data_IF_124067337755
#
_entry.id   IF_124067337755
#
_cell.length_a   1.000
_cell.length_b   1.000
_cell.length_c   1.000
_cell.angle_alpha   90.00
_cell.angle_beta   90.00
_cell.angle_gamma   90.00
#
_symmetry.space_group_name_H-M   'P 1'
#
loop_
_entity.id
_entity.type
_entity.pdbx_description
1 polymer ?
#
# COMPACT_ATOMS: atom_id res chain seq x y z
N UNK A 1 23.40 -1.25 -7.82
CA UNK A 1 23.77 -2.34 -7.21
C UNK A 1 22.99 -1.85 -5.95
N UNK A 2 21.98 -1.87 -5.15
CA UNK A 2 20.51 -1.45 -4.50
C UNK A 2 21.09 -2.34 -3.01
N UNK A 3 21.55 -2.15 -2.02
CA UNK A 3 21.60 -2.93 -0.59
C UNK A 3 20.01 -2.63 0.15
N UNK A 4 19.14 -4.15 -0.59
CA UNK A 4 18.28 -3.93 0.35
C UNK A 4 18.60 -4.66 1.97
N UNK A 5 18.43 -3.49 2.60
CA UNK A 5 18.78 -3.84 3.83
C UNK A 5 17.66 -4.71 4.48
N UNK A 6 17.71 -5.77 5.57
CA UNK A 6 17.04 -6.91 6.30
C UNK A 6 15.48 -5.93 6.48
N UNK A 7 14.43 -6.91 5.83
CA UNK A 7 13.05 -6.39 6.14
C UNK A 7 12.80 -7.73 7.04
N UNK A 8 12.20 -8.06 7.85
CA UNK A 8 12.03 -8.58 8.34
C UNK A 8 10.01 -8.67 8.20
N UNK A 9 9.14 -9.32 7.39
CA UNK A 9 7.50 -8.96 7.44
C UNK A 9 7.55 -10.09 8.97
N UNK A 10 6.02 -9.40 9.80
CA UNK A 10 6.52 -10.48 10.95
C UNK A 10 6.25 -11.63 10.27
N UNK A 11 6.95 -12.79 10.37
CA UNK A 11 6.90 -14.31 10.84
C UNK A 11 6.75 -14.47 12.31
N UNK A 12 4.78 -14.32 12.23
CA UNK A 12 4.25 -15.23 13.17
C UNK A 12 3.35 -14.85 12.69
N UNK A 13 2.77 -15.81 11.53
CA UNK A 13 1.12 -16.48 11.91
C UNK A 13 0.65 -16.66 12.93
N UNK A 14 -0.11 -16.10 14.05
CA UNK A 14 -0.44 -16.89 15.15
C UNK A 14 -0.01 -17.74 15.97
N UNK A 15 1.32 -17.83 16.88
CA UNK A 15 1.13 -18.74 17.57
C UNK A 15 0.30 -18.93 18.83
N UNK A 16 -0.53 -19.20 18.87
CA UNK A 16 -1.02 -19.76 19.62
C UNK A 16 -1.61 -21.13 19.83
N UNK A 17 -0.34 -22.19 19.51
CA UNK A 17 -0.41 -23.44 19.67
C UNK A 17 0.64 -24.11 20.89
N UNK A 18 0.53 -24.11 22.38
CA UNK A 18 1.27 -25.22 23.13
C UNK A 18 1.02 -26.67 22.69
N UNK A 19 1.85 -27.75 22.41
CA UNK A 19 1.70 -29.06 22.13
C UNK A 19 1.64 -29.69 23.58
N UNK A 20 0.27 -30.24 22.91
CA UNK A 20 -0.15 -31.52 24.49
C UNK A 20 0.37 -32.42 23.38
N UNK A 21 1.34 -33.81 23.87
CA UNK A 21 2.13 -34.92 23.78
C UNK A 21 0.64 -35.74 23.12
N UNK A 22 0.74 -36.22 21.97
CA UNK A 22 -0.05 -38.16 21.99
C UNK A 22 0.41 -38.39 20.51
N UNK A 23 1.71 -39.64 21.26
CA UNK A 23 2.36 -40.61 20.67
C UNK A 23 1.74 -41.88 20.03
N UNK A 24 1.62 -42.15 18.70
CA UNK A 24 1.12 -43.51 18.18
C UNK A 24 1.85 -43.80 16.89
N UNK A 25 2.66 -44.85 17.11
CA UNK A 25 3.05 -45.65 16.36
C UNK A 25 1.98 -46.39 15.30
N UNK A 26 2.66 -47.29 14.50
CA UNK A 26 3.21 -48.19 14.17
C UNK A 26 3.32 -47.88 12.08
N UNK A 27 3.79 -48.53 12.04
CA UNK A 27 4.75 -48.49 10.56
C UNK A 27 3.76 -49.99 9.72
N UNK A 28 4.00 -50.33 8.24
CA UNK A 28 3.85 -51.80 7.63
C UNK A 28 4.44 -51.57 6.24
N UNK A 29 5.21 -52.83 5.61
CA UNK A 29 5.89 -52.70 4.71
C UNK A 29 4.81 -53.85 3.84
N UNK A 30 5.28 -53.50 2.42
CA UNK A 30 5.79 -54.81 1.25
C UNK A 30 6.51 -54.24 0.35
N UNK A 31 7.22 -54.68 -0.43
CA UNK A 31 8.05 -55.28 -1.85
C UNK A 31 7.44 -55.45 -3.32
N UNK A 32 8.24 -54.43 -3.73
CA UNK A 32 8.68 -55.22 -5.18
C UNK A 32 7.65 -56.02 -6.07
N UNK A 33 7.43 -55.47 -7.58
CA UNK A 33 7.88 -57.07 -8.73
C UNK A 33 8.24 -56.05 -10.16
N UNK A 34 9.02 -56.00 -10.71
CA UNK A 34 9.60 -55.74 -11.94
C UNK A 34 9.25 -55.87 -12.97
N UNK A 35 9.15 -55.18 -13.88
CA UNK A 35 8.76 -55.69 -15.53
C UNK A 35 9.52 -54.85 -16.49
N UNK A 36 10.54 -55.85 -17.39
CA UNK A 36 11.59 -54.40 -18.26
C UNK A 36 10.71 -54.62 -19.81
N UNK A 37 11.16 -53.32 -20.19
CA UNK A 37 11.41 -53.06 -21.45
C UNK A 37 12.61 -52.63 -22.28
N UNK A 38 13.72 -53.41 -22.57
CA UNK A 38 14.72 -52.78 -23.29
C UNK A 38 14.38 -52.34 -24.57
N UNK A 39 14.84 -51.29 -25.34
CA UNK A 39 15.49 -50.64 -26.46
C UNK A 39 16.44 -50.04 -26.08
N UNK A 40 18.05 -50.05 -26.37
CA UNK A 40 18.88 -49.62 -27.48
C UNK A 40 18.48 -48.57 -28.71
N UNK A 41 19.71 -47.54 -28.54
CA UNK A 41 21.18 -47.81 -29.17
C UNK A 41 21.13 -46.20 -29.57
N UNK A 42 21.38 -45.29 -29.61
CA UNK A 42 23.32 -45.02 -30.28
C UNK A 42 23.61 -44.05 -29.88
N UNK A 43 25.45 -44.82 -29.24
CA UNK A 43 25.83 -43.43 -28.71
C UNK A 43 26.76 -42.58 -29.61
N UNK A 44 27.00 -41.52 -29.48
CA UNK A 44 27.99 -40.66 -30.28
C UNK A 44 28.83 -39.51 -29.21
N UNK A 45 29.81 -39.99 -28.65
CA UNK A 45 31.15 -39.60 -28.45
C UNK A 45 31.94 -38.47 -29.38
N UNK A 46 32.09 -37.56 -29.22
CA UNK A 46 33.30 -37.04 -28.34
C UNK A 46 34.05 -35.40 -29.01
N UNK A 47 34.72 -34.91 -28.04
CA UNK A 47 35.86 -34.43 -28.29
C UNK A 47 35.47 -32.93 -27.91
N UNK A 48 35.99 -32.00 -26.67
CA UNK A 48 36.32 -30.53 -26.83
C UNK A 48 37.47 -30.10 -28.09
N UNK A 49 37.28 -28.70 -28.64
CA UNK A 49 38.55 -27.96 -28.73
C UNK A 49 38.63 -26.79 -28.36
N UNK A 50 39.31 -26.18 -27.61
CA UNK A 50 39.02 -24.88 -27.32
C UNK A 50 40.03 -23.89 -28.38
N UNK A 51 39.32 -23.03 -29.28
CA UNK A 51 39.86 -22.10 -29.57
C UNK A 51 40.10 -20.58 -29.04
N UNK A 52 40.72 -19.63 -29.08
CA UNK A 52 41.13 -18.41 -28.49
C UNK A 52 40.60 -17.15 -29.34
N UNK A 53 39.66 -16.61 -28.99
CA UNK A 53 39.75 -15.11 -29.90
C UNK A 53 39.39 -13.91 -29.17
N UNK A 54 40.36 -13.62 -28.85
CA UNK A 54 41.03 -11.87 -28.40
C UNK A 54 39.83 -10.59 -29.22
N UNK A 55 38.68 -10.57 -28.40
CA UNK A 55 38.10 -9.03 -28.89
C UNK A 55 37.61 -8.28 -27.54
N UNK A 56 38.80 -7.73 -27.18
CA UNK A 56 38.10 -6.39 -26.13
C UNK A 56 36.74 -5.35 -26.98
N UNK A 57 35.76 -5.28 -26.56
CA UNK A 57 34.48 -3.88 -26.73
C UNK A 57 35.32 -2.92 -25.85
N UNK A 58 35.71 -1.67 -26.18
CA UNK A 58 35.87 -0.36 -26.10
C UNK A 58 34.86 -0.23 -25.42
N UNK A 59 35.27 0.12 -23.84
CA UNK A 59 34.11 0.62 -22.66
C UNK A 59 33.51 2.01 -23.33
N UNK A 60 32.29 2.43 -22.95
CA UNK A 60 31.95 4.17 -23.18
C UNK A 60 32.86 4.91 -22.26
N UNK A 61 33.31 6.21 -23.15
CA UNK A 61 34.04 7.22 -21.55
C UNK A 61 33.22 7.82 -20.88
N UNK A 62 33.46 7.59 -19.81
CA UNK A 62 32.89 8.41 -18.59
C UNK A 62 33.80 9.87 -19.03
N UNK A 63 32.78 10.62 -19.41
CA UNK A 63 33.37 12.42 -18.69
C UNK A 63 32.66 12.38 -17.47
N UNK A 64 33.71 12.99 -17.57
CA UNK A 64 33.17 13.55 -15.42
C UNK A 64 33.10 15.02 -15.78
N UNK A 65 32.07 15.47 -15.02
CA UNK A 65 31.32 16.79 -15.17
C UNK A 65 31.83 17.04 -13.95
N UNK A 66 33.39 18.26 -14.03
CA UNK A 66 33.73 18.89 -13.02
C UNK A 66 32.66 19.73 -12.23
N UNK A 67 33.23 19.74 -10.81
CA UNK A 67 32.12 20.85 -10.01
C UNK A 67 31.80 22.52 -10.47
N UNK A 68 31.13 22.73 -11.15
CA UNK A 68 30.63 24.05 -10.68
C UNK A 68 29.89 24.76 -9.37
N UNK A 69 30.76 26.41 -9.68
CA UNK A 69 30.56 26.83 -8.67
C UNK A 69 29.21 27.56 -7.82
N UNK A 70 29.08 28.01 -6.44
CA UNK A 70 27.47 28.25 -6.24
C UNK A 70 27.04 29.88 -7.45
N UNK A 71 25.71 29.70 -8.15
CA UNK A 71 25.45 31.05 -8.64
C UNK A 71 24.79 32.22 -7.03
N UNK A 72 24.55 32.87 -7.82
CA UNK A 72 25.27 34.42 -7.00
C UNK A 72 23.69 34.94 -5.81
N UNK A 73 24.46 35.36 -4.64
CA UNK A 73 23.82 36.01 -3.62
C UNK A 73 23.29 37.28 -4.05
N UNK A 74 21.65 37.16 -4.27
CA UNK A 74 20.77 38.06 -3.95
C UNK A 74 20.80 38.97 -2.60
N UNK A 75 21.90 39.97 -2.39
CA UNK A 75 21.47 41.40 -1.84
C UNK A 75 20.60 41.79 -2.07
N UNK A 76 19.25 41.89 -1.00
CA UNK A 76 18.37 42.64 -0.83
C UNK A 76 19.04 43.44 0.65
N UNK A 77 19.08 44.74 0.31
CA UNK A 77 18.93 45.85 0.72
C UNK A 77 18.10 46.04 2.19
N UNK A 78 18.71 45.86 3.12
CA UNK A 78 17.43 46.23 4.64
C UNK A 78 17.31 48.17 4.59
N UNK A 79 16.37 48.71 4.59
CA UNK A 79 15.92 50.06 5.41
C UNK A 79 15.99 49.86 6.67
N UNK A 80 17.23 50.76 7.29
CA UNK A 80 17.11 50.88 8.63
C UNK A 80 15.42 51.38 10.02
N UNK A 81 15.42 50.85 10.76
CA UNK A 81 14.41 51.37 11.82
C UNK A 81 13.59 52.71 12.03
N UNK A 82 12.18 52.25 12.22
CA UNK A 82 11.86 53.16 13.32
C UNK A 82 11.03 52.09 13.91
N UNK A 83 10.80 52.24 15.80
CA UNK A 83 10.02 51.25 16.43
C UNK A 83 8.64 51.22 16.71
N UNK A 84 8.61 49.66 16.91
CA UNK A 84 7.58 49.57 17.83
C UNK A 84 7.12 48.10 18.43
N UNK A 85 7.04 47.88 19.69
CA UNK A 85 6.66 46.73 20.50
C UNK A 85 7.18 45.40 19.85
N UNK A 86 7.77 44.22 19.70
CA UNK A 86 7.74 42.89 19.78
C UNK A 86 6.76 42.28 20.39
N UNK A 87 5.97 42.00 19.76
CA UNK A 87 4.97 40.76 19.90
C UNK A 87 5.47 39.42 19.77
N UNK A 88 5.37 38.40 20.12
CA UNK A 88 5.88 37.54 19.81
C UNK A 88 5.23 36.96 18.65
N UNK A 89 5.37 36.53 17.62
CA UNK A 89 5.07 35.82 16.47
C UNK A 89 4.49 34.52 17.37
N UNK A 90 3.14 34.21 16.87
CA UNK A 90 2.30 32.96 17.46
C UNK A 90 2.65 31.87 16.81
N UNK A 91 3.00 30.99 17.78
CA UNK A 91 3.74 29.43 17.75
C UNK A 91 2.37 28.81 16.85
N UNK A 92 2.58 28.22 16.23
CA UNK A 92 1.36 27.17 15.80
C UNK A 92 0.71 26.33 16.58
N UNK A 93 -0.25 26.81 17.23
CA UNK A 93 -1.14 26.15 18.45
C UNK A 93 -1.48 24.68 17.87
N UNK A 94 -0.90 23.84 18.66
CA UNK A 94 -1.17 22.58 18.17
C UNK A 94 -2.67 22.39 19.05
N UNK A 95 -3.71 22.48 18.20
CA UNK A 95 -4.97 22.14 18.96
C UNK A 95 -4.98 20.84 19.61
N UNK A 96 -5.73 20.63 20.68
CA UNK A 96 -6.12 19.22 21.22
C UNK A 96 -6.85 18.54 20.22
N UNK A 97 -6.56 17.68 19.78
CA UNK A 97 -7.18 16.85 18.75
C UNK A 97 -8.97 16.15 19.44
N UNK A 98 -10.00 16.58 20.16
CA UNK A 98 -10.68 16.39 20.91
C UNK A 98 -12.11 16.59 19.69
N UNK A 99 -11.97 17.40 18.94
CA UNK A 99 -12.90 17.86 17.82
C UNK A 99 -13.74 16.51 17.38
N UNK A 100 -14.97 16.46 16.94
CA UNK A 100 -15.43 15.56 16.84
C UNK A 100 -14.85 15.20 15.14
N UNK A 101 -14.73 14.19 14.79
CA UNK A 101 -13.87 14.03 13.40
C UNK A 101 -15.28 13.77 12.65
N UNK A 102 -15.23 15.23 11.14
CA UNK A 102 -16.31 14.74 10.65
C UNK A 102 -16.30 13.42 9.90
N UNK A 103 -17.21 13.14 9.28
CA UNK A 103 -17.43 11.54 8.83
C UNK A 103 -17.10 11.37 7.52
N UNK A 104 -15.51 10.70 7.40
CA UNK A 104 -14.85 10.27 6.69
C UNK A 104 -13.27 11.12 6.41
N UNK A 105 -12.88 12.14 7.38
CA UNK A 105 -11.62 12.95 7.77
C UNK A 105 -10.84 11.79 8.91
N UNK A 106 -9.99 11.18 8.43
CA UNK A 106 -9.27 10.84 9.06
C UNK A 106 -8.07 11.13 9.83
N UNK A 107 -7.53 11.26 10.58
CA UNK A 107 -5.89 11.98 11.30
C UNK A 107 -4.45 11.35 10.08
N UNK A 108 -4.03 12.36 9.91
CA UNK A 108 -2.47 12.12 9.67
C UNK A 108 -1.51 11.65 10.21
N UNK A 109 -0.81 10.25 9.59
CA UNK A 109 0.51 10.15 10.48
C UNK A 109 1.49 10.85 9.72
N UNK A 110 2.28 11.38 10.54
CA UNK A 110 3.11 12.52 9.84
C UNK A 110 4.55 12.24 10.32
N UNK A 111 5.41 12.09 9.15
CA UNK A 111 7.24 12.24 9.57
C UNK A 111 7.05 10.23 9.59
N UNK A 112 6.40 9.61 8.48
CA UNK A 112 6.49 8.31 9.14
C UNK A 112 7.66 7.49 7.69
N UNK A 113 8.29 6.44 8.40
CA UNK A 113 9.56 5.90 7.67
C UNK A 113 8.67 4.58 6.92
N UNK A 114 8.37 4.91 5.51
CA UNK A 114 8.09 3.82 4.26
C UNK A 114 9.23 2.94 3.87
N UNK A 115 9.06 1.86 3.78
CA UNK A 115 9.52 0.65 2.86
C UNK A 115 9.04 0.23 1.63
N UNK A 116 9.62 -0.05 1.17
CA UNK A 116 9.38 -0.80 -0.47
C UNK A 116 9.13 -2.28 -0.44
N UNK A 117 7.94 -2.89 -0.87
CA UNK A 117 7.94 -4.13 -1.03
C UNK A 117 7.14 -4.76 -2.00
N UNK A 118 6.88 -5.88 -2.53
CA UNK A 118 6.15 -6.60 -3.78
C UNK A 118 5.66 -7.89 -3.75
N UNK A 119 4.40 -8.09 -4.05
CA UNK A 119 3.83 -9.47 -4.57
C UNK A 119 4.81 -10.20 -5.10
N UNK A 120 5.15 -11.58 -4.63
CA UNK A 120 5.62 -12.41 -5.41
C UNK A 120 7.15 -12.39 -5.02
N UNK A 121 7.46 -11.02 -3.85
CA UNK A 121 9.41 -11.57 -3.42
C UNK A 121 9.35 -13.19 -3.33
N UNK A 122 10.31 -13.64 -3.51
CA UNK A 122 11.05 -14.98 -2.61
C UNK A 122 11.80 -14.68 -1.25
N UNK A 123 11.50 -15.46 -0.47
CA UNK A 123 12.69 -15.63 0.60
C UNK A 123 13.86 -16.06 0.90
N UNK A 124 14.60 -15.21 1.34
CA UNK A 124 15.75 -14.93 1.47
C UNK A 124 16.73 -15.28 2.54
N UNK A 125 18.15 -15.82 2.52
CA UNK A 125 18.52 -15.39 3.90
C UNK A 125 18.49 -14.43 5.08
N UNK A 126 18.59 -13.42 3.92
CA UNK A 126 18.34 -11.85 4.76
C UNK A 126 16.82 -11.19 4.77
N UNK A 127 15.97 -12.09 4.63
CA UNK A 127 14.92 -11.82 4.39
C UNK A 127 13.88 -13.29 4.08
N UNK A 128 13.36 -14.05 5.77
CA UNK A 128 12.89 -15.18 5.45
C UNK A 128 11.46 -15.32 5.24
N UNK A 129 11.16 -14.02 4.80
CA UNK A 129 9.57 -14.15 5.00
C UNK A 129 9.02 -13.69 3.54
N UNK A 130 8.66 -14.72 1.79
CA UNK A 130 8.08 -14.62 1.03
C UNK A 130 7.49 -13.71 0.93
N UNK A 131 6.69 -13.01 0.18
CA UNK A 131 5.18 -12.39 -0.46
C UNK A 131 5.01 -13.12 -1.41
N UNK A 132 4.49 -14.53 -1.25
CA UNK A 132 3.49 -15.46 -1.87
C UNK A 132 2.05 -15.01 -1.38
N UNK A 133 1.84 -15.03 -0.24
CA UNK A 133 0.77 -14.53 0.75
C UNK A 133 0.67 -13.16 1.33
N UNK A 134 -0.43 -12.87 1.24
CA UNK A 134 -0.39 -12.17 2.31
C UNK A 134 -0.93 -12.26 3.47
N UNK A 135 -1.57 -11.42 4.33
CA UNK A 135 -2.18 -11.68 5.76
C UNK A 135 -3.80 -11.82 5.10
N UNK A 136 -4.77 -11.57 3.94
CA UNK A 136 -5.54 -12.20 3.91
C UNK A 136 -5.78 -12.73 2.81
N UNK A 137 -4.90 -13.03 1.82
CA UNK A 137 -4.55 -13.81 0.57
C UNK A 137 -3.74 -14.60 0.64
N UNK A 138 -4.07 -16.01 0.45
CA UNK A 138 -3.03 -17.71 0.80
C UNK A 138 -1.88 -17.83 -0.66
N UNK A 139 -3.24 -17.27 -1.66
CA UNK A 139 -2.25 -17.65 -2.70
C UNK A 139 -1.98 -15.97 -3.45
N UNK A 140 -1.64 -15.34 -3.03
CA UNK A 140 -1.19 -13.86 -3.11
C UNK A 140 -1.17 -13.26 -4.80
N UNK A 141 0.49 -14.06 -4.74
CA UNK A 141 0.72 -14.12 -6.11
C UNK A 141 -0.20 -14.74 -7.50
N UNK A 142 -0.24 -15.23 -7.16
CA UNK A 142 -1.34 -16.01 -8.32
C UNK A 142 -2.48 -14.80 -8.40
N UNK A 143 -3.27 -14.53 -6.94
CA UNK A 143 -4.25 -13.63 -7.08
C UNK A 143 -4.31 -12.15 -7.96
N UNK A 144 -2.80 -11.74 -7.36
CA UNK A 144 -2.15 -10.47 -8.17
C UNK A 144 -1.90 -10.69 -9.94
N UNK A 145 -1.91 -11.98 -9.84
CA UNK A 145 -2.01 -12.45 -11.78
C UNK A 145 0.06 -12.78 -11.49
N UNK A 146 1.02 -12.60 -11.00
CA UNK A 146 2.29 -12.62 -11.16
C UNK A 146 3.26 -12.16 -10.14
N UNK A 147 4.52 -12.36 -10.43
CA UNK A 147 5.73 -11.69 -9.88
C UNK A 147 5.75 -9.83 -9.90
N UNK A 148 5.30 -8.95 -9.16
CA UNK A 148 5.39 -7.65 -9.07
C UNK A 148 6.59 -7.07 -9.14
N UNK A 149 7.15 -7.56 -10.22
CA UNK A 149 8.67 -7.09 -10.42
C UNK A 149 9.10 -5.24 -10.11
N UNK A 150 10.02 -5.01 -8.46
CA UNK A 150 10.48 -3.93 -8.06
C UNK A 150 11.15 -3.25 -8.88
N UNK A 151 11.44 -3.31 -9.95
CA UNK A 151 13.13 -2.91 -10.73
C UNK A 151 11.76 -1.80 -11.55
N UNK A 152 12.41 -0.37 -11.32
CA UNK A 152 11.67 0.47 -11.82
C UNK A 152 11.67 0.63 -13.43
N UNK A 153 13.02 0.09 -13.95
CA UNK A 153 12.51 -0.23 -15.70
C UNK A 153 12.02 -1.50 -16.48
N UNK A 154 11.49 -2.21 -15.55
CA UNK A 154 10.43 -3.28 -15.83
C UNK A 154 9.06 -2.72 -15.15
N UNK A 155 8.30 -1.22 -15.04
CA UNK A 155 7.57 -0.70 -15.00
C UNK A 155 6.67 -0.34 -16.41
N UNK A 156 5.43 0.02 -16.82
CA UNK A 156 5.19 0.70 -17.59
C UNK A 156 4.66 2.12 -17.13
N UNK A 157 4.36 2.84 -18.36
CA UNK A 157 3.98 3.78 -18.14
C UNK A 157 3.22 4.39 -16.86
N UNK A 158 2.03 3.43 -16.70
CA UNK A 158 1.13 3.49 -15.95
C UNK A 158 1.14 2.38 -14.49
N UNK A 159 2.73 2.44 -14.19
CA UNK A 159 3.40 1.96 -13.18
C UNK A 159 3.25 0.59 -12.34
N UNK A 160 2.25 -0.21 -13.51
CA UNK A 160 2.18 -1.68 -13.70
C UNK A 160 3.28 -2.57 -14.23
N UNK A 161 3.52 -3.75 -13.58
CA UNK A 161 4.54 -4.66 -14.31
C UNK A 161 4.68 -4.42 -16.04
N UNK A 162 5.53 -4.81 -16.54
CA UNK A 162 5.65 -4.79 -18.42
C UNK A 162 5.13 -6.62 -18.54
N UNK A 163 5.64 -7.54 -17.97
CA UNK A 163 5.45 -8.37 -18.29
C UNK A 163 3.73 -9.11 -17.81
N UNK A 164 2.93 -8.81 -17.38
CA UNK A 164 1.39 -9.46 -17.42
C UNK A 164 0.37 -8.03 -17.00
N UNK A 165 -0.97 -8.00 -17.11
CA UNK A 165 -1.44 -6.52 -16.55
C UNK A 165 -2.05 -7.45 -15.22
N UNK A 166 -1.60 -6.81 -14.20
CA UNK A 166 -2.10 -7.20 -12.88
C UNK A 166 -3.39 -7.82 -12.61
N UNK A 167 -3.90 -8.38 -12.34
CA UNK A 167 -5.62 -9.25 -11.57
C UNK A 167 -5.56 -8.45 -10.21
N UNK A 168 -4.67 -7.39 -9.37
CA UNK A 168 -5.35 -6.90 -8.32
C UNK A 168 -4.91 -5.66 -8.65
N UNK A 169 -4.76 -4.64 -8.09
CA UNK A 169 -4.64 -2.65 -8.16
C UNK A 169 -2.92 -3.10 -7.41
N UNK A 170 -2.08 -2.46 -8.67
CA UNK A 170 -0.70 -2.51 -8.51
C UNK A 170 -0.13 -1.46 -7.43
N UNK A 171 -1.37 -0.77 -6.88
CA UNK A 171 -0.93 0.43 -5.97
C UNK A 171 -1.24 -0.06 -4.71
N UNK A 172 -0.81 -0.70 -3.73
CA UNK A 172 -1.10 -1.13 -2.59
C UNK A 172 0.17 -1.20 -1.60
N UNK A 173 -0.39 -1.46 -0.24
CA UNK A 173 0.49 -0.87 1.44
C UNK A 173 0.09 -2.51 1.60
N UNK A 174 0.92 -2.34 2.88
CA UNK A 174 0.71 -3.21 4.13
C UNK A 174 0.86 -1.97 5.45
N UNK A 175 -0.02 -2.17 5.93
CA UNK A 175 0.28 -1.56 7.62
C UNK A 175 -0.06 -2.82 8.50
N UNK A 176 0.95 -2.25 10.17
CA UNK A 176 1.07 -3.09 10.88
C UNK A 176 -0.26 -3.55 12.08
N UNK A 177 -1.02 -3.84 11.03
CA UNK A 177 -2.51 -4.11 12.19
C UNK A 177 -2.80 -5.63 10.90
N UNK A 178 -3.29 -6.88 11.65
CA UNK A 178 -4.13 -7.69 11.32
C UNK A 178 -5.40 -7.56 12.10
N UNK A 179 -6.80 -7.10 12.01
CA UNK A 179 -7.98 -7.36 12.28
C UNK A 179 -8.76 -8.80 12.39
N UNK A 180 -8.06 -9.78 11.56
CA UNK A 180 -8.56 -11.10 11.77
C UNK A 180 -7.52 -11.78 12.26
N UNK A 181 -7.77 -12.88 12.71
CA UNK A 181 -6.86 -14.01 13.24
C UNK A 181 -7.57 -15.39 13.63
N UNK A 182 -7.25 -16.14 12.94
CA UNK A 182 -7.87 -18.08 13.16
C UNK A 182 -9.02 -17.87 12.06
N UNK A 183 -10.03 -17.14 11.40
CA UNK A 183 -10.87 -17.08 11.43
C UNK A 183 -11.88 -16.14 12.19
N UNK A 184 -11.34 -15.65 13.01
CA UNK A 184 -12.12 -14.26 14.07
C UNK A 184 -11.58 -12.68 14.09
N UNK A 185 -12.63 -12.23 14.15
CA UNK A 185 -12.46 -11.16 14.08
C UNK A 185 -11.38 -10.98 15.94
N UNK A 186 -9.98 -10.04 15.69
CA UNK A 186 -9.67 -10.01 17.22
C UNK A 186 -10.52 -9.56 17.75
N UNK A 187 -10.10 -9.24 19.39
CA UNK A 187 -11.36 -8.76 20.24
C UNK A 187 -11.43 -7.45 20.48
N UNK A 188 -10.49 -6.86 20.12
CA UNK A 188 -10.17 -5.12 20.01
C UNK A 188 -10.67 -4.86 18.74
N UNK A 189 -10.64 -5.33 18.00
CA UNK A 189 -11.28 -4.84 16.32
C UNK A 189 -12.28 -4.00 16.23
N UNK A 190 -13.61 -4.51 16.71
CA UNK A 190 -15.11 -3.84 16.98
C UNK A 190 -14.78 -2.05 17.79
N UNK A 191 -13.69 -2.04 18.53
CA UNK A 191 -13.32 -0.69 19.31
C UNK A 191 -12.37 0.01 18.50
N UNK A 192 -11.67 -0.49 17.88
CA UNK A 192 -10.12 0.10 17.41
C UNK A 192 -10.71 0.75 16.37
N UNK A 193 -11.47 0.02 15.36
CA UNK A 193 -11.37 0.17 13.72
C UNK A 193 -12.55 1.12 13.37
N UNK A 194 -12.19 2.36 13.13
CA UNK A 194 -13.31 3.19 12.85
C UNK A 194 -14.71 2.81 12.38
N UNK A 195 -14.24 2.26 11.36
CA UNK A 195 -15.57 1.59 10.37
C UNK A 195 -16.06 0.02 10.52
N UNK A 196 -15.50 -0.44 11.70
CA UNK A 196 -16.24 -1.83 12.05
C UNK A 196 -17.58 -2.33 11.90
N UNK A 197 -18.19 -1.48 12.40
CA UNK A 197 -19.46 -1.85 12.20
C UNK A 197 -20.51 -1.58 11.21
N UNK A 198 -19.83 -0.52 10.14
CA UNK A 198 -20.37 -0.24 9.06
C UNK A 198 -19.76 -1.08 8.05
N UNK A 199 -18.72 -1.92 7.89
CA UNK A 199 -17.53 -2.71 6.67
C UNK A 199 -18.19 -4.20 7.17
N UNK A 200 -18.43 -4.45 8.49
CA UNK A 200 -18.32 -5.96 8.88
C UNK A 200 -19.89 -6.08 8.09
N UNK A 201 -19.52 -7.45 7.48
CA UNK A 201 -20.35 -8.37 6.50
C UNK A 201 -20.02 -9.93 6.81
N UNK A 202 -19.67 -10.08 8.00
CA UNK A 202 -19.64 -11.50 8.79
C UNK A 202 -18.00 -11.60 9.69
N UNK A 203 -18.01 -13.09 10.23
CA UNK A 203 -16.88 -13.78 10.83
C UNK A 203 -15.85 -13.62 9.91
N UNK A 204 -15.03 -13.51 10.28
CA UNK A 204 -13.59 -13.72 9.47
C UNK A 204 -13.35 -13.14 8.84
N UNK A 205 -14.24 -12.49 8.15
CA UNK A 205 -14.09 -11.55 6.95
C UNK A 205 -13.22 -10.02 6.97
N UNK A 206 -12.25 -9.54 6.87
CA UNK A 206 -11.12 -8.26 7.45
C UNK A 206 -12.29 -7.32 6.84
N UNK A 207 -12.08 -6.31 7.96
CA UNK A 207 -12.73 -4.75 7.76
C UNK A 207 -11.68 -3.91 7.06
N UNK A 208 -10.44 -4.46 7.36
CA UNK A 208 -9.30 -3.82 7.07
C UNK A 208 -9.12 -4.37 5.42
N UNK A 209 -8.83 -5.16 5.04
CA UNK A 209 -8.83 -5.59 3.31
C UNK A 209 -9.21 -4.64 2.79
N UNK A 210 -8.81 -4.32 1.35
CA UNK A 210 -9.35 -3.00 0.32
C UNK A 210 -9.58 -1.57 0.87
N UNK A 211 -9.37 -1.24 1.85
CA UNK A 211 -9.16 0.18 2.43
C UNK A 211 -8.30 1.13 2.14
N UNK A 212 -8.32 2.03 1.33
CA UNK A 212 -7.91 3.13 0.73
C UNK A 212 -6.83 4.11 1.91
N UNK A 213 -5.58 4.34 1.42
CA UNK A 213 -4.93 5.22 1.99
C UNK A 213 -4.42 6.26 1.23
N UNK A 214 -4.02 7.27 1.78
CA UNK A 214 -3.73 8.37 0.63
C UNK A 214 -2.42 9.01 1.37
N UNK A 215 -1.37 8.66 0.49
CA UNK A 215 0.27 8.69 0.76
C UNK A 215 0.51 10.12 0.45
N UNK A 216 1.53 11.17 0.93
CA UNK A 216 2.21 12.05 0.67
C UNK A 216 3.66 12.31 0.88
N UNK A 217 4.06 12.21 -0.28
CA UNK A 217 5.76 12.34 -0.33
C UNK A 217 6.46 14.08 -1.13
N UNK A 218 7.14 14.32 -1.19
CA UNK A 218 7.82 15.38 -2.16
C UNK A 218 6.07 16.56 -2.82
N UNK A 219 5.20 16.64 -2.07
CA UNK A 219 4.26 17.43 -2.70
C UNK A 219 3.08 16.62 -3.18
N UNK A 220 3.70 15.44 -3.58
CA UNK A 220 2.69 14.66 -4.99
C UNK A 220 2.06 13.63 -3.74
N UNK A 221 1.19 13.16 -4.05
CA UNK A 221 -0.37 12.78 -3.80
C UNK A 221 -0.52 11.28 -4.80
N UNK A 222 -0.22 10.15 -4.21
CA UNK A 222 -0.72 8.66 -3.98
C UNK A 222 -1.72 8.18 -3.31
N UNK A 223 -2.25 7.25 -3.98
CA UNK A 223 -3.76 6.72 -3.41
C UNK A 223 -3.77 4.86 -3.26
N UNK A 224 -3.26 4.01 -2.42
CA UNK A 224 -3.28 2.74 -2.74
C UNK A 224 -4.57 2.34 -1.65
N UNK A 225 -4.36 0.56 -1.98
CA UNK A 225 -5.05 -0.40 -1.22
C UNK A 225 -4.26 -0.99 -0.29
N UNK A 226 -4.85 -1.40 0.92
CA UNK A 226 -4.61 -2.22 2.37
C UNK A 226 -4.50 -3.48 2.11
N UNK A 227 -3.43 -4.10 1.57
CA UNK A 227 -3.79 -5.23 0.76
C UNK A 227 -2.86 -6.51 1.65
N UNK A 228 -1.95 -5.77 2.67
CA UNK A 228 -1.52 -6.64 3.68
C UNK A 228 -0.71 -5.94 4.93
N UNK A 229 -0.71 -7.11 5.98
CA UNK A 229 0.14 -6.86 7.25
C UNK A 229 1.68 -6.30 7.67
N UNK A 230 1.79 -5.20 8.16
CA UNK A 230 3.28 -5.37 8.02
C UNK A 230 3.23 -3.42 8.11
N UNK A 231 4.88 -3.29 8.43
CA UNK A 231 6.05 -3.71 8.52
C UNK A 231 6.07 -4.47 10.44
N UNK A 232 7.12 -6.02 10.32
CA UNK A 232 7.34 -6.33 11.21
C UNK A 232 6.43 -6.59 12.45
N UNK A 233 5.43 -6.58 12.60
CA UNK A 233 3.94 -6.82 13.60
C UNK A 233 2.63 -6.92 12.54
N UNK A 234 1.52 -7.00 13.34
CA UNK A 234 0.15 -7.10 12.98
C UNK A 234 -0.26 -6.53 14.25
N UNK A 235 -0.09 -6.15 15.13
CA UNK A 235 -0.98 -5.99 16.28
C UNK A 235 -0.97 -4.56 16.96
N UNK A 236 -0.38 -3.40 15.51
CA UNK A 236 0.10 -2.41 16.20
C UNK A 236 -1.36 -1.55 15.84
N UNK A 237 -2.55 -1.46 16.47
CA UNK A 237 -4.03 -1.12 15.90
C UNK A 237 -3.60 0.23 17.02
N UNK A 238 -2.83 1.01 18.08
CA UNK A 238 -2.74 2.39 18.12
C UNK A 238 -1.46 2.77 17.47
N UNK A 239 -0.95 2.56 16.80
CA UNK A 239 -0.34 3.14 15.76
C UNK A 239 -1.44 3.39 14.69
N UNK A 240 -1.82 2.23 13.78
CA UNK A 240 -2.56 2.45 12.55
C UNK A 240 -4.13 3.38 12.96
N UNK A 241 -4.61 3.37 14.25
CA UNK A 241 -5.76 3.47 14.69
C UNK A 241 -6.20 4.85 15.57
N UNK A 242 -5.10 4.50 16.59
CA UNK A 242 -5.11 5.68 17.32
C UNK A 242 -4.31 6.91 17.10
N UNK A 243 -3.05 7.25 18.24
CA UNK A 243 -1.95 8.52 18.02
C UNK A 243 -0.45 7.92 18.51
N UNK A 244 -0.57 7.09 18.89
CA UNK A 244 0.87 6.48 19.11
C UNK A 244 2.06 6.45 17.76
N UNK A 245 3.12 6.57 18.00
CA UNK A 245 3.58 6.26 17.11
C UNK A 245 4.38 4.64 16.51
N UNK A 246 4.60 4.05 15.12
CA UNK A 246 4.61 2.95 15.01
C UNK A 246 5.78 1.88 16.18
N UNK A 247 5.40 0.88 16.68
CA UNK A 247 6.29 0.09 17.54
C UNK A 247 7.58 -0.04 17.14
N UNK A 248 7.13 -0.61 15.85
CA UNK A 248 8.57 -1.27 14.85
C UNK A 248 9.85 -0.31 15.28
N UNK A 249 11.13 -0.82 15.86
CA UNK A 249 12.26 -0.07 15.52
C UNK A 249 13.52 -0.64 14.63
N UNK A 250 12.77 -1.84 13.70
CA UNK A 250 13.77 -1.95 12.51
C UNK A 250 13.89 -1.21 11.28
N UNK A 251 14.45 -1.48 10.24
CA UNK A 251 14.26 -0.43 9.17
C UNK A 251 14.12 1.30 9.17
N UNK A 252 14.85 1.30 10.06
CA UNK A 252 14.55 3.12 10.74
C UNK A 252 13.04 3.09 11.11
N UNK A 253 12.66 2.00 12.30
CA UNK A 253 11.11 2.72 12.49
C UNK A 253 9.79 2.60 11.33
N UNK A 254 10.47 1.63 10.43
CA UNK A 254 8.91 1.80 9.37
C UNK A 254 7.84 1.70 9.64
N UNK A 255 6.67 2.18 9.17
CA UNK A 255 5.54 2.42 10.11
C UNK A 255 4.28 2.22 8.72
N UNK A 256 5.06 1.97 7.91
CA UNK A 256 4.15 1.57 5.96
C UNK A 256 5.29 1.09 5.29
N UNK A 257 4.35 -0.39 4.96
CA UNK A 257 5.48 -0.61 3.47
C UNK A 257 4.52 -0.43 1.71
N UNK A 258 4.96 0.72 1.16
CA UNK A 258 4.54 0.69 0.04
C UNK A 258 4.35 0.06 -1.40
N UNK A 259 4.09 0.08 -2.42
CA UNK A 259 4.19 -0.81 -3.12
C UNK A 259 5.28 -0.41 -4.56
N UNK A 260 5.69 -1.18 -5.43
CA UNK A 260 6.47 -0.08 -6.28
C UNK A 260 6.05 0.53 -7.02
N UNK A 261 4.88 0.30 -7.51
CA UNK A 261 3.76 1.11 -8.47
C UNK A 261 3.38 2.68 -7.21
N UNK A 262 3.41 2.52 -5.98
CA UNK A 262 3.76 3.90 -5.14
C UNK A 262 4.92 4.64 -5.16
N UNK A 263 5.74 4.12 -5.35
CA UNK A 263 7.44 4.12 -4.71
C UNK A 263 7.57 5.29 -5.82
N UNK A 264 7.35 4.64 -7.50
CA UNK A 264 7.81 4.95 -8.19
C UNK A 264 6.38 6.46 -8.93
N UNK A 265 5.42 6.23 -8.91
CA UNK A 265 4.57 7.44 -8.98
C UNK A 265 4.67 8.69 -8.14
N UNK A 266 5.22 7.91 -6.72
CA UNK A 266 6.01 9.71 -6.11
C UNK A 266 7.15 9.98 -6.39
N UNK A 267 7.96 9.18 -7.03
CA UNK A 267 9.39 9.51 -6.99
C UNK A 267 10.66 9.25 -6.43
N UNK A 268 10.27 8.18 -5.26
CA UNK A 268 11.16 8.11 -4.66
C UNK A 268 12.55 7.21 -4.80
N UNK A 269 13.53 7.48 -5.30
CA UNK A 269 14.55 7.32 -5.56
C UNK A 269 15.23 6.09 -4.88
N UNK A 270 14.40 5.62 -3.78
CA UNK A 270 15.26 4.15 -3.50
C UNK A 270 14.47 3.37 -2.59
N UNK A 271 14.63 2.18 -1.54
CA UNK A 271 13.72 1.50 -0.98
C UNK A 271 13.36 2.23 0.32
N UNK A 272 13.21 3.39 0.57
CA UNK A 272 12.99 3.84 1.70
C UNK A 272 12.60 5.42 1.74
N UNK A 273 11.67 5.92 2.05
CA UNK A 273 11.40 7.50 2.03
C UNK A 273 10.72 7.75 3.84
N UNK A 274 10.91 9.00 4.10
CA UNK A 274 9.65 9.63 5.03
C UNK A 274 8.43 10.52 3.99
N UNK A 275 7.02 9.56 4.50
CA UNK A 275 5.97 10.10 3.97
C UNK A 275 4.83 10.49 5.30
N UNK A 276 4.07 11.09 4.35
CA UNK A 276 2.55 11.18 5.14
C UNK A 276 1.62 10.30 4.65
N UNK A 277 0.70 10.01 5.86
CA UNK A 277 -0.59 9.09 5.19
C UNK A 277 -1.94 9.32 5.95
N UNK A 278 -3.19 8.90 5.20
CA UNK A 278 -3.75 8.96 6.43
C UNK A 278 -5.01 8.17 5.42
N UNK A 279 -5.89 7.18 6.43
CA UNK A 279 -6.86 6.86 5.39
C UNK A 279 -7.92 7.29 4.73
N UNK A 280 -8.41 7.34 3.50
CA UNK A 280 -9.02 8.23 2.63
C UNK A 280 -10.56 7.56 2.39
N UNK A 281 -11.78 7.49 2.22
CA UNK A 281 -13.17 7.08 1.97
C UNK A 281 -13.06 7.11 0.07
N UNK A 282 -13.34 6.15 -0.63
CA UNK A 282 -12.93 5.68 -1.83
C UNK A 282 -13.65 6.61 -2.67
N UNK A 283 -14.74 7.54 -2.12
CA UNK A 283 -15.27 8.59 -3.06
C UNK A 283 -15.01 9.70 -3.01
N UNK A 284 -13.57 9.85 -2.00
CA UNK A 284 -12.48 10.77 -2.02
C UNK A 284 -11.50 10.91 -3.02
N UNK A 285 -11.25 10.08 -4.13
CA UNK A 285 -10.42 9.66 -4.26
C UNK A 285 -10.10 10.19 -5.53
N UNK A 286 -9.48 11.34 -5.94
CA UNK A 286 -9.47 11.03 -7.42
C UNK A 286 -8.86 10.32 -8.47
N UNK A 287 -9.54 10.09 -9.76
CA UNK A 287 -8.89 9.01 -10.54
C UNK A 287 -7.21 9.80 -10.82
N UNK A 288 -6.50 8.62 -11.11
CA UNK A 288 -5.01 8.38 -11.18
C UNK A 288 -4.79 7.27 -11.60
N UNK A 289 -3.52 7.09 -11.65
CA UNK A 289 -2.61 5.58 -12.43
C UNK A 289 -3.75 4.47 -11.25
N UNK A 290 -3.51 4.44 -10.12
CA UNK A 290 -4.07 3.43 -9.29
C UNK A 290 -5.19 3.27 -9.20
N UNK A 291 -6.23 4.22 -10.62
CA UNK A 291 -7.52 3.59 -10.86
C UNK A 291 -7.95 2.72 -11.92
N UNK A 292 -6.81 2.20 -12.48
CA UNK A 292 -6.72 1.62 -13.76
C UNK A 292 -6.85 0.21 -14.14
N UNK A 293 -6.47 -0.66 -12.80
CA UNK A 293 -6.12 -1.91 -12.87
C UNK A 293 -6.54 -2.74 -11.95
N UNK A 294 -7.02 -3.74 -11.53
CA UNK A 294 -7.15 -4.88 -10.45
C UNK A 294 -8.80 -5.09 -10.68
N UNK A 295 -9.14 -6.49 -10.74
CA UNK A 295 -10.49 -7.02 -10.22
C UNK A 295 -11.37 -6.49 -8.80
N UNK A 296 -9.63 -6.77 -7.67
CA UNK A 296 -10.18 -5.83 -6.64
C UNK A 296 -10.62 -4.20 -6.58
N UNK A 297 -10.29 -3.55 -7.66
CA UNK A 297 -10.68 -1.88 -7.81
C UNK A 297 -11.54 -1.75 -7.85
N UNK A 298 -12.30 -0.38 -6.69
CA UNK A 298 -13.44 -0.81 -7.13
C UNK A 298 -13.86 0.24 -8.17
N UNK A 299 -12.83 0.99 -8.68
CA UNK A 299 -12.36 1.72 -10.18
C UNK A 299 -12.99 1.33 -11.14
N UNK A 300 -12.52 0.14 -11.52
CA UNK A 300 -12.47 -1.16 -12.56
C UNK A 300 -13.48 -2.18 -12.43
N UNK A 301 -14.04 -2.58 -11.28
CA UNK A 301 -15.28 -3.55 -10.45
C UNK A 301 -16.00 -2.38 -9.79
N UNK A 302 -17.06 -1.74 -10.20
CA UNK A 302 -17.73 -0.87 -9.11
C UNK A 302 -18.44 -1.87 -8.38
N UNK A 303 -18.81 -2.94 -8.39
CA UNK A 303 -19.42 -4.24 -7.41
C UNK A 303 -18.84 -4.21 -5.87
N UNK A 304 -17.76 -3.60 -6.00
CA UNK A 304 -16.47 -4.50 -4.71
C UNK A 304 -16.44 -3.32 -4.07
N UNK A 305 -17.51 -2.07 -3.95
CA UNK A 305 -17.10 -0.87 -3.45
C UNK A 305 -18.00 -0.89 -1.81
N UNK A 306 -17.87 -0.41 -0.63
CA UNK A 306 -18.62 0.27 -0.36
C UNK A 306 -18.96 1.74 -0.67
N UNK A 307 -18.36 1.73 -2.03
CA UNK A 307 -18.59 2.99 -3.13
C UNK A 307 -20.04 2.43 -3.64
N UNK A 308 -20.71 1.14 -3.44
CA UNK A 308 -22.21 0.98 -3.82
C UNK A 308 -23.17 1.86 -2.61
N UNK A 309 -23.09 1.65 -1.57
CA UNK A 309 -23.19 2.28 -0.22
C UNK A 309 -23.32 3.62 -0.15
N UNK A 310 -21.73 4.16 -0.52
CA UNK A 310 -21.61 5.61 -0.34
C UNK A 310 -21.71 6.50 -1.54
N UNK A 311 -21.81 5.97 -2.70
CA UNK A 311 -22.14 6.32 -3.88
C UNK A 311 -23.78 6.26 -3.70
N UNK A 312 -24.72 5.43 -3.28
CA UNK A 312 -26.54 5.32 -2.79
C UNK A 312 -26.32 6.38 -1.78
N UNK A 313 -25.47 6.43 -0.69
CA UNK A 313 -26.25 7.26 0.30
C UNK A 313 -25.97 9.06 -0.18
N UNK A 314 -24.67 9.17 -1.13
CA UNK A 314 -24.81 10.19 -1.67
C UNK A 314 -25.67 10.60 -2.80
N UNK A 315 -26.36 9.88 -3.96
CA UNK A 315 -27.33 9.69 -4.81
C UNK A 315 -28.58 10.28 -3.91
N UNK A 316 -28.91 9.38 -2.29
CA UNK A 316 -29.57 9.55 -1.82
C UNK A 316 -29.97 10.87 -0.90
N UNK A 317 -28.87 11.45 -1.09
CA UNK A 317 -28.53 12.82 -0.51
C UNK A 317 -28.70 13.53 -0.97
N UNK A 318 -28.38 13.68 -2.70
CA UNK A 318 -28.82 15.12 -3.79
C UNK A 318 -30.34 14.83 -3.71
N UNK A 319 -31.03 13.35 -3.85
CA UNK A 319 -32.41 13.20 -4.50
C UNK A 319 -33.11 14.05 -3.10
N UNK A 320 -32.67 13.86 -1.75
CA UNK A 320 -33.48 14.39 -0.60
C UNK A 320 -33.01 16.27 -0.76
N UNK A 321 -32.10 16.36 -1.19
CA UNK A 321 -31.57 17.75 -1.39
C UNK A 321 -32.11 18.36 -2.85
N UNK A 322 -32.62 17.60 -3.26
CA UNK A 322 -33.59 18.20 -4.65
C UNK A 322 -35.19 18.23 -4.29
N UNK A 323 -35.16 17.21 -3.99
CA UNK A 323 -36.90 17.41 -2.92
C UNK A 323 -37.16 18.12 -2.27
N UNK A 324 -36.37 18.65 -1.24
CA UNK A 324 -36.26 19.33 -0.39
C UNK A 324 -36.88 21.17 -1.19
N UNK A 325 -36.04 21.20 -2.02
CA UNK A 325 -35.67 22.07 -3.14
C UNK A 325 -37.04 22.70 -3.59
N UNK A 326 -37.17 21.43 -4.49
CA UNK A 326 -38.71 21.22 -5.10
C UNK A 326 -40.13 21.23 -4.33
N UNK A 327 -39.85 20.87 -3.18
CA UNK A 327 -41.10 21.45 -2.08
C UNK A 327 -41.32 23.04 -1.69
N UNK A 328 -39.77 23.46 -1.74
CA UNK A 328 -39.80 24.43 -1.13
C UNK A 328 -40.59 25.85 -2.41
N UNK A 329 -40.14 25.21 -3.59
CA UNK A 329 -40.55 25.78 -4.33
C UNK A 329 -42.03 25.64 -4.63
N UNK A 330 -42.70 24.90 -4.60
CA UNK A 330 -44.05 24.35 -4.90
C UNK A 330 -44.91 25.44 -3.26
N UNK A 331 -44.18 25.62 -2.16
CA UNK A 331 -44.91 26.10 -1.13
C UNK A 331 -45.23 27.51 -1.72
N UNK A 332 -44.70 28.32 -2.51
CA UNK A 332 -44.74 29.41 -3.06
C UNK A 332 -44.76 29.78 -4.43
N UNK A 333 -45.64 29.43 -5.12
CA UNK A 333 -45.65 29.60 -6.54
C UNK A 333 -45.41 31.30 -7.18
N UNK A 334 -45.95 32.04 -6.38
CA UNK A 334 -46.22 33.13 -6.31
C UNK A 334 -44.82 33.97 -6.76
N UNK A 335 -44.19 33.68 -5.34
CA UNK A 335 -42.83 34.10 -5.06
C UNK A 335 -41.77 34.09 -6.65
N UNK A 336 -42.02 32.65 -6.93
CA UNK A 336 -41.22 32.04 -7.96
C UNK A 336 -41.42 32.79 -9.25
N UNK A 337 -42.66 33.29 -9.64
CA UNK A 337 -43.19 34.24 -10.88
C UNK A 337 -42.66 35.24 -10.84
N UNK A 338 -42.78 36.17 -9.81
CA UNK A 338 -41.98 37.36 -9.17
C UNK A 338 -40.88 37.32 -9.50
N UNK A 339 -39.66 36.26 -9.20
CA UNK A 339 -38.44 36.53 -9.26
C UNK A 339 -38.10 36.31 -11.22
N UNK A 340 -38.99 35.54 -11.85
CA UNK A 340 -38.40 35.17 -12.84
C UNK A 340 -39.18 36.61 -14.03
N UNK A 341 -40.42 37.71 -13.45
CA UNK A 341 -40.45 38.10 -14.26
C UNK A 341 -40.07 40.19 -13.81
N UNK A 342 -38.69 40.14 -13.07
CA UNK A 342 -38.13 41.07 -13.03
C UNK A 342 -36.84 40.50 -13.85
#
# INVERSE_FOLDING_TARGET
MVNHRQRQQASWKGSCWKPSLAACLLPLLVAVLAGNARADIQSGRTAARALSSTKRPKGPVVITPTRRDPLPGVVVKSPTASGAGKRPAPQPRILPRTAPQSPGTYPWRLNITATVFWVGEDATERNPVANHKSSWDSAWKESFGGFDNPDPLHRTMDFRPKTFIPRQNPFYVALPYNDVCKGEHKPEASRVIPWFHREFSGKGQSVCKGRWVQIIYNKRSCFAQWEDCGPFTTEDWPYVFGDKPPVNTHNKGAGIDISPAVRDYLGIPGGTAIVHWRFVEFYRIPRGPWSKWGDNNPFVNPSLGPGKRALQTREDRLRQQQEAIQRELLKDPQKLRRELQG
#
